data_IF_802812438901
#
_entry.id   IF_802812438901
#
_cell.length_a   1.000
_cell.length_b   1.000
_cell.length_c   1.000
_cell.angle_alpha   90.00
_cell.angle_beta   90.00
_cell.angle_gamma   90.00
#
_symmetry.space_group_name_H-M   'P 1'
#
loop_
_entity.id
_entity.type
_entity.pdbx_description
1 polymer ?
#
# COMPACT_ATOMS: atom_id res chain seq x y z
N UNK A 1 27.30 33.72 33.57
CA UNK A 1 26.24 33.54 32.01
C UNK A 1 26.68 32.46 30.98
N UNK A 2 26.83 31.08 30.92
CA UNK A 2 27.39 30.37 30.23
C UNK A 2 26.37 29.11 30.27
N UNK A 3 25.20 28.84 30.99
CA UNK A 3 24.52 27.70 31.42
C UNK A 3 23.02 27.40 30.79
N UNK A 4 22.65 28.85 29.77
CA UNK A 4 21.12 29.36 29.52
C UNK A 4 21.15 28.68 28.25
N UNK A 5 22.33 29.06 27.49
CA UNK A 5 22.49 28.62 25.95
C UNK A 5 22.26 27.24 25.20
N UNK A 6 22.40 26.25 26.48
CA UNK A 6 21.61 24.39 25.47
C UNK A 6 20.21 24.33 26.34
N UNK A 7 19.95 25.51 26.68
CA UNK A 7 18.33 24.70 26.95
C UNK A 7 17.55 25.13 25.76
N UNK A 8 18.04 26.22 24.91
CA UNK A 8 17.02 26.88 23.56
C UNK A 8 17.29 25.91 22.29
N UNK A 9 18.30 25.14 22.20
CA UNK A 9 18.69 23.96 21.06
C UNK A 9 17.30 23.13 21.21
N UNK A 10 16.90 21.99 22.99
CA UNK A 10 16.16 21.15 23.07
C UNK A 10 14.49 21.45 22.42
N UNK A 11 13.84 22.67 22.83
CA UNK A 11 12.96 23.18 22.33
C UNK A 11 12.61 23.24 21.67
N UNK A 12 13.25 23.27 20.55
CA UNK A 12 12.88 23.60 18.66
C UNK A 12 13.02 22.55 17.74
N UNK A 13 13.56 20.98 18.62
CA UNK A 13 13.24 19.82 18.00
C UNK A 13 11.86 19.16 17.83
N UNK A 14 10.85 19.43 18.86
CA UNK A 14 9.91 18.85 18.77
C UNK A 14 8.77 19.80 17.57
N UNK A 15 8.53 20.42 16.87
CA UNK A 15 7.49 21.08 16.26
C UNK A 15 7.70 20.67 14.77
N UNK A 16 8.04 19.51 14.47
CA UNK A 16 7.78 18.83 13.07
C UNK A 16 6.63 17.81 13.37
N UNK A 17 5.71 18.36 13.24
CA UNK A 17 4.16 17.82 13.16
C UNK A 17 4.34 18.04 11.54
N UNK A 18 4.36 16.77 10.47
CA UNK A 18 3.79 17.03 9.67
C UNK A 18 2.58 16.98 9.28
N UNK A 19 2.00 17.82 8.94
CA UNK A 19 0.68 17.97 8.45
C UNK A 19 0.78 17.52 7.15
N UNK A 20 0.03 16.32 7.47
CA UNK A 20 -0.17 15.51 5.64
C UNK A 20 -0.88 16.28 5.77
N UNK A 21 -1.17 16.72 3.95
CA UNK A 21 -2.16 17.48 3.15
C UNK A 21 -3.20 16.69 3.47
N UNK A 22 -4.24 16.45 4.43
CA UNK A 22 -5.63 16.34 4.30
C UNK A 22 -6.24 17.40 2.95
N UNK A 23 -6.18 16.96 2.02
CA UNK A 23 -7.54 17.55 1.56
C UNK A 23 -8.78 17.86 2.21
N UNK A 24 -9.15 19.31 3.18
CA UNK A 24 -9.97 19.23 3.48
C UNK A 24 -10.83 19.21 2.05
N UNK A 25 -11.80 18.50 2.51
CA UNK A 25 -13.38 18.65 1.91
C UNK A 25 -14.11 20.09 2.56
N UNK A 26 -13.63 21.28 2.22
CA UNK A 26 -14.64 22.09 2.65
C UNK A 26 -16.28 22.10 2.22
N UNK A 27 -17.03 21.22 2.95
CA UNK A 27 -18.39 21.76 2.83
C UNK A 27 -18.97 20.59 2.09
N UNK A 28 -19.74 19.79 2.41
CA UNK A 28 -21.00 18.86 1.95
C UNK A 28 -19.95 17.50 1.74
N UNK A 29 -20.40 16.72 2.86
CA UNK A 29 -19.46 15.12 3.21
C UNK A 29 -19.66 14.49 1.65
N UNK A 30 -18.77 14.59 0.92
CA UNK A 30 -17.82 13.44 0.04
C UNK A 30 -16.60 13.15 0.64
N UNK A 31 -16.71 12.11 0.93
CA UNK A 31 -15.80 10.88 1.63
C UNK A 31 -15.33 9.90 0.43
N UNK A 32 -15.53 10.57 -0.67
CA UNK A 32 -15.29 9.55 -2.39
C UNK A 32 -14.09 8.39 -1.67
N UNK A 33 -12.84 9.59 -2.10
CA UNK A 33 -11.41 8.82 -1.43
C UNK A 33 -10.87 8.13 -0.24
N UNK A 34 -11.95 8.36 0.45
CA UNK A 34 -11.56 7.54 1.54
C UNK A 34 -12.91 6.14 1.60
N UNK A 35 -13.47 5.85 0.81
CA UNK A 35 -14.57 4.72 0.43
C UNK A 35 -13.52 3.81 -0.55
N UNK A 36 -13.20 2.48 0.52
CA UNK A 36 -12.12 1.42 -0.10
C UNK A 36 -12.34 0.62 -1.44
N UNK A 37 -11.98 0.34 -2.00
CA UNK A 37 -12.20 -0.13 -3.59
C UNK A 37 -13.34 -1.42 -3.69
N UNK A 38 -13.10 -1.98 -2.64
CA UNK A 38 -14.05 -2.87 -1.92
C UNK A 38 -15.72 -2.50 -1.83
N UNK A 39 -15.86 -1.22 -1.25
CA UNK A 39 -16.96 -0.59 -0.92
C UNK A 39 -18.34 -0.79 -2.57
N UNK A 40 -19.53 -0.61 -1.85
CA UNK A 40 -20.34 -0.35 -2.73
C UNK A 40 -20.28 0.70 -3.81
N UNK A 41 -20.59 0.80 -5.15
CA UNK A 41 -20.49 1.71 -6.18
C UNK A 41 -22.18 2.92 -5.49
N UNK A 42 -22.50 4.03 -6.21
CA UNK A 42 -23.76 4.52 -5.44
C UNK A 42 -23.68 5.65 -4.70
N UNK A 43 -22.49 5.88 -3.72
CA UNK A 43 -22.45 6.83 -2.68
C UNK A 43 -21.53 8.19 -2.82
N UNK A 44 -21.74 8.79 -2.66
CA UNK A 44 -20.94 10.37 -2.49
C UNK A 44 -20.23 10.01 -1.42
N UNK A 45 -21.15 10.07 -0.23
CA UNK A 45 -20.81 9.82 1.36
C UNK A 45 -21.28 8.31 1.50
N UNK A 46 -20.71 7.94 2.63
CA UNK A 46 -20.52 6.92 3.54
C UNK A 46 -19.67 6.65 4.61
N UNK A 47 -20.92 6.87 5.81
CA UNK A 47 -20.44 6.58 7.55
C UNK A 47 -19.40 5.90 7.63
N UNK A 48 -19.91 4.18 7.01
CA UNK A 48 -20.17 2.83 7.52
C UNK A 48 -20.51 2.39 6.69
N UNK A 49 -19.74 0.92 6.05
CA UNK A 49 -20.32 -0.18 5.91
C UNK A 49 -20.86 -1.08 6.59
N UNK A 50 -22.45 -1.43 6.47
CA UNK A 50 -22.89 -2.68 7.72
C UNK A 50 -22.43 -4.77 6.30
N UNK A 51 -21.78 -4.90 7.14
CA UNK A 51 -21.66 -6.41 6.59
C UNK A 51 -22.50 -7.42 7.13
N UNK A 52 -23.59 -7.60 6.06
CA UNK A 52 -24.90 -8.20 6.68
C UNK A 52 -24.16 -9.88 7.47
N UNK A 53 -23.21 -10.73 6.08
CA UNK A 53 -22.65 -12.06 6.58
C UNK A 53 -22.14 -12.11 7.99
N UNK A 54 -21.73 -10.71 8.52
CA UNK A 54 -20.45 -11.23 9.81
C UNK A 54 -21.03 -10.09 10.85
N UNK A 55 -21.84 -9.65 10.33
CA UNK A 55 -22.49 -8.69 11.21
C UNK A 55 -22.05 -7.39 12.11
N UNK A 56 -20.49 -7.10 11.14
CA UNK A 56 -19.68 -6.34 11.69
C UNK A 56 -20.40 -5.36 10.63
N UNK A 57 -19.43 -3.51 11.50
CA UNK A 57 -19.52 -2.24 10.81
C UNK A 57 -18.54 -2.04 10.08
N UNK A 58 -17.64 -1.62 9.30
CA UNK A 58 -16.58 -0.99 8.67
C UNK A 58 -17.00 0.79 8.56
N UNK A 59 -15.99 1.09 9.18
CA UNK A 59 -15.68 3.09 9.58
C UNK A 59 -15.05 3.41 8.29
N UNK A 60 -15.79 4.00 7.59
CA UNK A 60 -15.31 4.14 5.93
C UNK A 60 -13.82 5.58 6.35
N UNK A 61 -14.25 6.03 7.06
CA UNK A 61 -13.02 7.28 7.09
C UNK A 61 -12.27 6.83 8.19
N UNK A 62 -12.34 5.86 9.31
CA UNK A 62 -11.24 6.04 10.52
C UNK A 62 -10.79 4.49 9.71
N UNK A 63 -11.06 3.78 8.46
CA UNK A 63 -10.73 2.43 8.35
C UNK A 63 -10.60 0.87 9.11
N UNK A 64 -11.66 1.11 10.11
CA UNK A 64 -11.87 0.64 11.06
C UNK A 64 -12.69 -0.53 11.15
N UNK A 65 -12.95 -1.54 11.24
CA UNK A 65 -13.96 -2.63 11.88
C UNK A 65 -14.53 -2.55 13.50
N UNK A 66 -15.78 -2.38 13.00
CA UNK A 66 -16.59 -2.46 14.49
C UNK A 66 -17.53 -3.65 14.75
N UNK A 67 -17.13 -4.82 15.69
CA UNK A 67 -17.57 -5.84 15.93
C UNK A 67 -18.28 -6.36 17.51
N UNK A 68 -19.37 -6.92 17.56
CA UNK A 68 -18.97 -7.77 19.18
C UNK A 68 -18.29 -8.41 19.43
N UNK A 69 -17.71 -8.09 20.55
CA UNK A 69 -16.38 -9.17 21.27
C UNK A 69 -16.32 -9.04 22.37
N UNK A 70 -16.29 -10.53 23.20
CA UNK A 70 -17.05 -10.56 24.37
C UNK A 70 -18.20 -9.52 25.01
N UNK A 71 -19.53 -9.28 24.62
CA UNK A 71 -20.44 -8.80 24.58
C UNK A 71 -19.98 -7.30 24.94
N UNK A 72 -18.90 -6.66 23.73
CA UNK A 72 -18.87 -5.19 24.03
C UNK A 72 -18.02 -5.05 22.42
N UNK A 73 -18.79 -4.00 22.00
CA UNK A 73 -18.16 -3.40 20.48
C UNK A 73 -17.05 -2.81 20.36
N UNK A 74 -16.16 -3.43 20.01
CA UNK A 74 -14.77 -3.01 19.64
C UNK A 74 -14.22 -2.59 18.28
N UNK A 75 -13.46 -1.74 18.11
CA UNK A 75 -13.18 -0.87 17.29
C UNK A 75 -11.52 -1.64 16.59
N UNK A 76 -11.04 -2.09 15.48
CA UNK A 76 -9.99 -2.95 15.07
C UNK A 76 -9.71 -2.95 13.77
N UNK A 77 -8.32 -2.27 13.26
CA UNK A 77 -8.17 -2.59 12.12
C UNK A 77 -8.17 -3.55 10.80
N UNK A 78 -8.56 -4.70 11.90
CA UNK A 78 -8.79 -6.10 11.06
C UNK A 78 -10.17 -6.92 11.75
N UNK A 79 -10.96 -7.76 10.96
CA UNK A 79 -11.95 -8.63 11.45
C UNK A 79 -11.06 -9.44 12.61
N UNK A 80 -12.07 -10.27 13.67
CA UNK A 80 -11.70 -11.33 14.11
C UNK A 80 -11.29 -12.29 13.63
N UNK A 81 -10.72 -12.88 14.16
CA UNK A 81 -9.86 -14.78 13.93
C UNK A 81 -10.86 -15.40 12.90
N UNK A 82 -12.48 -15.80 13.42
CA UNK A 82 -13.27 -16.29 12.81
C UNK A 82 -13.34 -15.72 11.35
N UNK A 83 -13.51 -14.57 11.05
CA UNK A 83 -14.02 -13.76 9.72
C UNK A 83 -12.38 -13.69 8.60
N UNK A 84 -11.32 -13.87 9.57
CA UNK A 84 -10.02 -13.52 8.84
C UNK A 84 -10.19 -13.93 7.40
N UNK A 85 -10.91 -14.68 7.01
CA UNK A 85 -10.60 -15.31 5.58
C UNK A 85 -11.81 -14.24 4.97
N UNK A 86 -13.08 -13.71 5.62
CA UNK A 86 -14.24 -13.21 4.41
C UNK A 86 -13.75 -12.22 3.50
N UNK A 87 -14.23 -12.61 2.30
CA UNK A 87 -13.92 -11.79 0.95
C UNK A 87 -14.78 -10.63 1.20
N UNK A 88 -14.34 -9.66 1.91
CA UNK A 88 -14.58 -8.24 1.46
C UNK A 88 -15.46 -7.16 0.24
N UNK A 89 -13.87 -8.31 -1.43
CA UNK A 89 -14.82 -7.79 -2.36
C UNK A 89 -16.26 -8.59 -3.01
N UNK A 90 -16.64 -9.64 -2.11
CA UNK A 90 -17.47 -10.38 -2.96
C UNK A 90 -18.84 -10.05 -1.82
N UNK A 91 -18.86 -9.80 -0.90
CA UNK A 91 -19.86 -9.77 -0.04
C UNK A 91 -21.07 -8.33 0.18
N UNK A 92 -21.97 -8.53 0.60
CA UNK A 92 -22.76 -7.30 0.42
C UNK A 92 -22.83 -6.72 1.29
N UNK A 93 -22.80 -5.21 0.94
CA UNK A 93 -22.86 -4.56 2.40
C UNK A 93 -23.50 -3.19 2.35
N UNK A 94 -23.95 -2.27 3.25
CA UNK A 94 -25.21 -1.47 3.15
C UNK A 94 -24.49 -0.61 3.67
N UNK A 95 -24.72 1.05 2.90
CA UNK A 95 -23.90 2.47 3.50
C UNK A 95 -25.19 2.86 4.38
N UNK A 96 -24.84 2.89 5.67
CA UNK A 96 -25.59 3.45 7.12
C UNK A 96 -24.56 5.07 7.33
N UNK A 97 -24.99 5.85 7.58
CA UNK A 97 -24.98 7.50 7.92
C UNK A 97 -25.24 7.69 9.03
N UNK A 98 -26.10 6.81 10.14
CA UNK A 98 -25.96 7.07 11.52
C UNK A 98 -24.90 7.43 12.52
N UNK A 99 -24.58 8.36 13.81
CA UNK A 99 -23.69 8.21 14.09
C UNK A 99 -22.98 7.04 14.91
N UNK A 100 -23.75 6.42 15.60
CA UNK A 100 -23.10 4.89 16.38
C UNK A 100 -23.98 3.45 15.88
N UNK A 101 -24.35 3.48 14.14
CA UNK A 101 -24.95 2.11 14.04
C UNK A 101 -25.12 0.96 14.76
N UNK A 102 -23.77 0.36 15.26
CA UNK A 102 -23.75 -0.69 15.88
C UNK A 102 -24.36 -0.83 17.62
N UNK A 103 -25.00 0.68 17.84
CA UNK A 103 -25.76 0.45 18.92
C UNK A 103 -27.64 0.32 18.82
N UNK A 104 -27.85 0.40 17.77
CA UNK A 104 -29.10 -0.15 16.95
C UNK A 104 -28.84 -1.79 16.13
N UNK A 105 -28.03 -2.53 16.38
CA UNK A 105 -27.49 -3.50 15.70
C UNK A 105 -28.52 -4.69 15.85
N UNK A 106 -29.52 -4.08 16.47
CA UNK A 106 -30.62 -5.27 16.34
C UNK A 106 -31.54 -4.84 14.94
N UNK A 107 -31.52 -3.64 14.70
CA UNK A 107 -32.81 -3.37 13.96
C UNK A 107 -31.64 -3.14 12.65
N UNK A 108 -31.06 -3.07 12.40
CA UNK A 108 -30.23 -3.23 11.22
C UNK A 108 -29.71 -4.74 10.42
N UNK A 109 -29.40 -5.63 11.87
CA UNK A 109 -29.35 -7.03 11.38
C UNK A 109 -30.83 -7.70 10.95
N UNK A 110 -31.71 -7.02 11.42
CA UNK A 110 -33.25 -7.22 10.62
C UNK A 110 -33.38 -6.88 9.38
N UNK A 111 -33.53 -5.79 9.57
CA UNK A 111 -33.46 -4.87 7.94
C UNK A 111 -32.92 -5.56 6.97
N UNK A 112 -31.59 -5.68 6.97
CA UNK A 112 -30.59 -6.10 6.01
C UNK A 112 -30.41 -7.90 6.46
N UNK A 113 -31.08 -8.46 6.72
CA UNK A 113 -30.70 -10.15 6.84
C UNK A 113 -30.50 -10.91 5.53
N UNK A 114 -32.01 -9.96 4.60
CA UNK A 114 -31.63 -10.67 3.34
C UNK A 114 -31.17 -10.19 2.55
N UNK A 115 -30.02 -9.32 2.54
CA UNK A 115 -28.81 -9.35 1.88
C UNK A 115 -27.33 -10.29 2.31
N UNK A 116 -27.96 -11.06 3.78
CA UNK A 116 -26.76 -11.98 3.39
C UNK A 116 -26.71 -12.90 2.63
N UNK A 117 -25.54 -13.73 2.14
CA UNK A 117 -24.94 -14.36 1.22
C UNK A 117 -25.23 -14.02 -0.57
N UNK A 118 -25.30 -12.24 -0.65
CA UNK A 118 -25.87 -11.34 -2.06
C UNK A 118 -24.48 -11.39 -2.10
N UNK A 119 -23.70 -11.64 -3.73
CA UNK A 119 -22.53 -11.55 -4.09
C UNK A 119 -23.00 -10.62 -5.73
N UNK A 120 -24.15 -10.11 -5.80
CA UNK A 120 -24.48 -9.28 -6.81
C UNK A 120 -24.03 -8.31 -6.60
N UNK A 121 -23.15 -7.30 -5.61
CA UNK A 121 -23.30 -6.05 -5.88
C UNK A 121 -21.92 -5.05 -6.48
N UNK A 122 -22.41 -4.17 -7.26
CA UNK A 122 -21.39 -3.30 -8.04
C UNK A 122 -20.28 -2.59 -6.95
N UNK A 123 -19.22 -2.87 -7.14
CA UNK A 123 -18.39 -2.30 -6.05
C UNK A 123 -17.52 -0.99 -7.07
N UNK A 124 -16.85 -0.13 -5.88
CA UNK A 124 -15.81 0.97 -6.49
C UNK A 124 -14.72 -0.01 -7.34
N UNK A 125 -14.36 -0.87 -7.05
CA UNK A 125 -13.17 -1.36 -7.78
C UNK A 125 -13.20 -1.91 -9.02
N UNK A 126 -14.88 -2.08 -9.71
CA UNK A 126 -15.21 -2.47 -11.17
C UNK A 126 -15.88 -1.18 -11.42
N UNK A 127 -16.11 0.26 -10.93
CA UNK A 127 -16.94 1.52 -11.19
C UNK A 127 -16.24 2.01 -12.90
N UNK A 128 -16.74 2.63 -13.68
CA UNK A 128 -16.41 3.38 -14.58
C UNK A 128 -16.62 4.84 -14.37
N UNK A 129 -17.16 5.24 -13.10
CA UNK A 129 -17.46 5.96 -12.89
C UNK A 129 -16.31 7.23 -12.41
N UNK A 130 -16.69 8.77 -13.06
CA UNK A 130 -15.84 9.67 -13.29
C UNK A 130 -15.54 10.39 -11.66
N UNK A 131 -16.29 9.87 -10.54
CA UNK A 131 -16.45 10.36 -9.20
C UNK A 131 -15.27 9.18 -8.53
N UNK A 132 -15.26 7.71 -9.14
CA UNK A 132 -14.15 7.03 -8.44
C UNK A 132 -12.71 6.91 -9.47
N UNK A 133 -13.03 8.04 -10.02
CA UNK A 133 -11.78 8.10 -10.91
C UNK A 133 -10.43 7.91 -9.89
N UNK A 134 -9.99 8.11 -8.76
CA UNK A 134 -8.99 8.33 -7.86
C UNK A 134 -8.84 6.89 -7.66
N UNK A 135 -9.93 5.91 -7.70
CA UNK A 135 -9.49 4.64 -7.32
C UNK A 135 -8.84 3.55 -8.13
N UNK A 136 -8.80 4.05 -9.34
CA UNK A 136 -8.33 2.98 -10.97
C UNK A 136 -6.78 4.26 -10.85
N UNK A 137 -6.88 5.33 -11.00
CA UNK A 137 -5.26 6.16 -11.60
C UNK A 137 -4.27 6.09 -10.58
N UNK A 138 -4.56 5.61 -9.20
CA UNK A 138 -4.12 5.49 -8.41
C UNK A 138 -2.81 4.30 -8.63
N UNK A 139 -3.94 2.97 -8.33
CA UNK A 139 -3.10 2.02 -8.65
C UNK A 139 -2.82 1.47 -9.98
N UNK A 140 -3.26 2.57 -10.99
CA UNK A 140 -2.15 2.63 -12.39
C UNK A 140 -0.80 3.18 -12.42
N UNK A 141 -0.92 4.25 -11.39
CA UNK A 141 0.49 4.62 -11.42
C UNK A 141 1.13 4.05 -10.46
N UNK A 142 1.14 3.34 -9.98
CA UNK A 142 1.81 2.20 -8.58
C UNK A 142 2.45 1.44 -9.69
N UNK A 143 1.41 0.52 -10.21
CA UNK A 143 2.30 -0.34 -11.57
C UNK A 143 2.85 -0.03 -11.98
N UNK A 144 2.94 1.00 -13.05
CA UNK A 144 3.82 1.78 -13.93
C UNK A 144 5.01 2.26 -13.46
N UNK A 145 4.93 2.64 -11.88
CA UNK A 145 6.30 3.26 -11.03
C UNK A 145 6.95 2.21 -10.56
N UNK A 146 6.29 0.65 -10.62
CA UNK A 146 6.78 -0.73 -9.98
C UNK A 146 7.82 -1.34 -11.64
N UNK A 147 6.36 -1.44 -12.20
CA UNK A 147 7.66 -1.78 -13.75
C UNK A 147 9.05 -0.68 -13.85
N UNK A 148 8.60 0.47 -13.99
CA UNK A 148 9.84 0.76 -14.32
C UNK A 148 11.42 0.88 -13.15
N UNK A 149 10.95 0.31 -11.76
CA UNK A 149 12.34 -0.10 -11.13
C UNK A 149 12.41 -1.65 -11.33
N UNK A 150 11.88 -2.25 -11.92
CA UNK A 150 11.78 -3.56 -12.95
C UNK A 150 12.70 -3.28 -13.90
N UNK A 151 12.69 -2.39 -14.64
CA UNK A 151 13.16 -2.47 -15.42
C UNK A 151 14.86 -1.56 -15.49
N UNK A 152 14.48 -1.14 -14.18
CA UNK A 152 16.37 -0.17 -13.95
C UNK A 152 17.03 -0.85 -13.38
N UNK A 153 16.33 -2.06 -12.83
CA UNK A 153 17.39 -2.83 -11.61
C UNK A 153 17.40 -4.13 -12.50
N UNK A 154 16.54 -4.19 -13.91
CA UNK A 154 17.87 -5.43 -15.15
C UNK A 154 18.94 -4.43 -16.17
N UNK A 155 18.06 -3.43 -16.23
CA UNK A 155 19.13 -2.51 -16.64
C UNK A 155 20.86 -2.51 -15.82
N UNK A 156 20.70 -2.45 -14.68
CA UNK A 156 22.01 -2.20 -13.69
C UNK A 156 22.67 -4.12 -13.62
N UNK A 157 22.02 -4.38 -13.62
CA UNK A 157 22.53 -6.07 -13.76
C UNK A 157 23.18 -6.62 -15.23
N UNK A 158 22.37 -5.93 -16.56
CA UNK A 158 23.24 -5.89 -17.40
C UNK A 158 24.76 -5.47 -17.63
N UNK A 159 24.47 -4.17 -17.19
CA UNK A 159 25.74 -3.26 -16.82
C UNK A 159 26.59 -3.46 -16.30
N UNK A 160 26.27 -4.46 -15.13
CA UNK A 160 27.12 -5.02 -14.25
C UNK A 160 28.16 -6.35 -14.32
N UNK A 161 27.07 -7.07 -15.63
CA UNK A 161 27.70 -8.35 -16.30
C UNK A 161 28.65 -7.83 -17.34
N UNK A 162 28.19 -6.67 -18.10
CA UNK A 162 29.02 -6.25 -19.42
C UNK A 162 30.37 -5.63 -18.75
N UNK A 163 30.23 -5.42 -17.47
CA UNK A 163 31.51 -4.69 -16.56
C UNK A 163 32.36 -5.71 -15.84
N UNK A 164 32.16 -6.68 -15.78
CA UNK A 164 32.77 -7.97 -15.27
C UNK A 164 33.17 -8.19 -16.18
N UNK A 165 32.67 -8.35 -17.90
CA UNK A 165 33.23 -9.19 -19.15
C UNK A 165 34.74 -8.56 -19.36
N UNK A 166 34.08 -6.88 -19.15
CA UNK A 166 35.37 -6.10 -19.58
C UNK A 166 36.50 -6.25 -18.98
N UNK A 167 36.08 -6.20 -17.74
CA UNK A 167 37.56 -6.60 -16.68
C UNK A 167 38.06 -7.99 -16.87
N UNK A 168 37.36 -9.16 -16.97
CA UNK A 168 37.50 -10.40 -17.02
C UNK A 168 38.90 -10.36 -18.68
N UNK A 169 38.12 -9.94 -19.88
CA UNK A 169 39.01 -10.19 -20.85
C UNK A 169 40.49 -9.18 -20.75
N UNK A 170 39.79 -7.86 -19.90
CA UNK A 170 41.48 -6.98 -20.27
C UNK A 170 42.54 -7.86 -19.17
N UNK A 171 41.94 -8.70 -17.91
CA UNK A 171 42.74 -9.49 -17.12
C UNK A 171 43.17 -10.74 -18.26
N UNK A 172 42.66 -11.32 -18.88
CA UNK A 172 43.15 -12.34 -19.97
C UNK A 172 44.11 -11.93 -20.92
N UNK A 173 44.19 -10.47 -21.29
CA UNK A 173 44.83 -10.12 -22.73
C UNK A 173 46.17 -9.85 -21.39
N UNK A 174 46.12 -9.08 -20.45
CA UNK A 174 47.27 -9.11 -19.35
C UNK A 174 48.19 -10.30 -19.32
N UNK A 175 47.39 -10.87 -18.69
CA UNK A 175 47.81 -12.65 -18.82
C UNK A 175 48.94 -12.90 -19.58
N UNK A 176 48.03 -13.26 -21.12
CA UNK A 176 48.36 -13.29 -22.51
C UNK A 176 49.78 -12.87 -22.54
N UNK A 177 50.27 -11.56 -22.36
CA UNK A 177 51.74 -10.46 -22.27
C UNK A 177 52.75 -10.90 -21.63
N UNK A 178 51.99 -11.44 -20.37
CA UNK A 178 53.25 -11.88 -19.33
C UNK A 178 53.93 -13.15 -19.74
N UNK A 179 53.18 -13.85 -20.32
CA UNK A 179 53.29 -15.35 -20.54
C UNK A 179 53.82 -15.00 -21.94
N UNK A 180 53.76 -14.23 -23.09
CA UNK A 180 55.01 -14.03 -24.17
C UNK A 180 55.92 -13.57 -23.07
N UNK A 181 56.24 -12.65 -23.09
CA UNK A 181 57.11 -11.78 -22.04
C UNK A 181 58.09 -12.88 -21.41
N UNK A 182 57.88 -13.70 -20.58
CA UNK A 182 58.25 -15.31 -19.91
C UNK A 182 59.31 -16.37 -21.15
N UNK A 183 58.37 -16.82 -22.17
CA UNK A 183 58.44 -17.20 -23.02
C UNK A 183 59.53 -16.99 -24.29
N UNK A 184 59.92 -15.43 -24.04
CA UNK A 184 60.97 -14.80 -24.74
C UNK A 184 62.05 -14.30 -23.67
N UNK A 185 62.13 -14.47 -22.50
CA UNK A 185 63.31 -14.77 -21.64
C UNK A 185 63.90 -15.69 -22.02
N UNK A 186 63.17 -17.17 -21.56
CA UNK A 186 63.96 -18.39 -21.49
C UNK A 186 64.58 -18.67 -22.77
N UNK A 187 63.83 -18.17 -23.76
CA UNK A 187 64.69 -18.44 -25.09
C UNK A 187 66.45 -17.42 -25.57
N UNK A 188 66.30 -16.86 -24.59
CA UNK A 188 67.64 -15.73 -24.45
C UNK A 188 68.60 -16.33 -23.78
N UNK A 189 67.61 -17.05 -23.06
CA UNK A 189 68.62 -17.69 -21.76
C UNK A 189 69.31 -19.12 -22.05
N UNK A 190 68.82 -19.77 -23.37
CA UNK A 190 68.91 -21.02 -24.10
C UNK A 190 70.63 -20.37 -24.74
N UNK A 191 70.70 -19.70 -25.37
CA UNK A 191 71.86 -19.24 -26.52
C UNK A 191 73.08 -19.15 -25.56
N UNK A 192 73.53 -19.19 -24.33
CA UNK A 192 75.01 -19.05 -23.94
C UNK A 192 75.66 -20.60 -23.71
#
# INVERSE_FOLDING_TARGET
MKKIIFTAVLAISCLSIKFADAQVSVGVGLNISSQPDWGPTGYNNAGYYYIPDIGAYYDVNAHEYIYMEHNAWVHRGYLPPRYRNYNLYGGYKVVINDRDPWLRDNDYRGRYASYRGRHDQAMIRNSRDARYRNHWMGVRNERMRNQNIRARRENMRERNMNRRDRNMNQRMRQQNQRMREDNRRDKHDDKH
#
